data_IF_670148500326
#
_entry.id   IF_670148500326
#
_cell.length_a   1.000
_cell.length_b   1.000
_cell.length_c   1.000
_cell.angle_alpha   90.00
_cell.angle_beta   90.00
_cell.angle_gamma   90.00
#
_symmetry.space_group_name_H-M   'P 1'
#
loop_
_entity.id
_entity.type
_entity.pdbx_description
1 polymer ?
#
# COMPACT_ATOMS: atom_id res chain seq x y z
N UNK A 1 -22.89 10.94 -24.22
CA UNK A 1 -23.55 9.96 -23.14
C UNK A 1 -22.97 8.77 -23.00
N UNK A 2 -21.95 8.32 -22.08
CA UNK A 2 -21.37 8.58 -20.61
C UNK A 2 -20.73 6.94 -20.52
N UNK A 3 -20.30 7.54 -19.24
CA UNK A 3 -19.31 6.33 -18.51
C UNK A 3 -17.89 6.01 -19.03
N UNK A 4 -17.07 6.74 -18.39
CA UNK A 4 -15.71 6.63 -18.16
C UNK A 4 -15.18 5.64 -17.91
N UNK A 5 -14.80 4.31 -18.59
CA UNK A 5 -14.06 3.43 -18.55
C UNK A 5 -12.51 3.91 -17.71
N UNK A 6 -12.63 4.62 -16.26
CA UNK A 6 -11.74 5.08 -15.70
C UNK A 6 -10.55 3.92 -15.32
N UNK A 7 -9.72 3.83 -15.85
CA UNK A 7 -8.44 3.05 -15.54
C UNK A 7 -8.41 2.18 -14.32
N UNK A 8 -8.61 0.65 -14.86
CA UNK A 8 -9.04 -0.27 -14.44
C UNK A 8 -7.05 -0.60 -14.50
N UNK A 9 -5.72 0.30 -13.96
CA UNK A 9 -5.07 -0.41 -14.16
C UNK A 9 -4.45 -1.53 -13.50
N UNK A 10 -3.92 -2.74 -14.08
CA UNK A 10 -3.32 -4.07 -13.57
C UNK A 10 -3.12 -3.92 -12.28
N UNK A 11 -3.35 -3.44 -11.26
CA UNK A 11 -2.92 -4.02 -9.73
C UNK A 11 -2.00 -5.41 -9.94
N UNK A 12 -2.04 -6.54 -10.94
CA UNK A 12 -1.75 -7.53 -11.02
C UNK A 12 -0.49 -7.76 -11.28
N UNK A 13 0.44 -6.51 -11.51
CA UNK A 13 2.04 -7.05 -12.21
C UNK A 13 2.89 -6.55 -11.58
N UNK A 14 2.37 -5.91 -10.72
CA UNK A 14 3.44 -5.36 -9.25
C UNK A 14 4.00 -6.77 -8.59
N UNK A 15 3.88 -7.44 -8.79
CA UNK A 15 4.42 -8.81 -7.83
C UNK A 15 5.61 -8.64 -8.02
N UNK A 16 6.47 -7.40 -7.69
CA UNK A 16 8.10 -7.52 -7.45
C UNK A 16 8.13 -8.72 -6.40
N UNK A 17 8.72 -9.77 -6.53
CA UNK A 17 9.43 -10.47 -5.91
C UNK A 17 10.70 -9.83 -4.47
N UNK A 18 10.98 -8.61 -5.34
CA UNK A 18 11.59 -8.18 -3.99
C UNK A 18 10.89 -7.28 -2.95
N UNK A 19 10.84 -7.22 -1.70
CA UNK A 19 10.35 -7.16 -0.50
C UNK A 19 11.14 -6.19 -0.15
N UNK A 20 11.29 -4.63 -0.28
CA UNK A 20 12.68 -3.51 0.16
C UNK A 20 12.59 -3.70 1.68
N UNK A 21 13.37 -3.47 2.25
CA UNK A 21 13.70 -2.75 3.81
C UNK A 21 12.91 -1.84 4.04
N UNK A 22 12.06 -1.79 4.87
CA UNK A 22 10.61 -0.94 5.17
C UNK A 22 11.64 0.31 5.94
N UNK A 23 11.06 1.49 5.42
CA UNK A 23 11.28 2.66 5.69
C UNK A 23 11.30 2.82 7.31
N UNK A 24 12.21 3.50 7.69
CA UNK A 24 11.56 3.98 9.16
C UNK A 24 10.84 5.30 9.29
N UNK A 25 9.66 5.32 8.73
CA UNK A 25 8.72 6.64 8.72
C UNK A 25 8.39 6.91 9.97
N UNK A 26 8.65 8.45 10.50
CA UNK A 26 7.57 8.87 11.75
C UNK A 26 6.23 8.94 11.66
N UNK A 27 5.36 8.59 12.70
CA UNK A 27 3.73 8.54 12.90
C UNK A 27 3.16 9.61 11.70
N UNK A 28 3.68 11.12 11.87
CA UNK A 28 3.50 11.82 11.10
C UNK A 28 3.64 11.91 9.47
N UNK A 29 5.00 11.57 9.34
CA UNK A 29 5.21 11.39 7.48
C UNK A 29 4.59 9.83 7.51
N UNK A 30 3.46 9.01 7.98
CA UNK A 30 3.10 8.03 7.81
C UNK A 30 1.68 8.38 7.39
N UNK A 31 0.92 9.32 7.83
CA UNK A 31 -0.12 10.34 8.00
C UNK A 31 0.11 11.02 6.49
N UNK A 32 0.92 11.70 6.16
CA UNK A 32 0.99 12.30 5.35
C UNK A 32 1.24 12.04 4.03
N UNK A 33 2.14 10.49 4.02
CA UNK A 33 2.39 9.46 2.80
C UNK A 33 1.05 9.07 2.63
N UNK A 34 0.28 8.86 3.63
CA UNK A 34 -1.08 7.99 3.13
C UNK A 34 -2.34 9.04 2.55
N UNK A 35 -1.76 10.31 3.04
CA UNK A 35 -2.98 11.28 2.37
C UNK A 35 -2.55 11.91 0.97
N UNK A 36 -1.18 11.50 0.33
CA UNK A 36 -0.84 11.97 -0.89
C UNK A 36 -0.53 11.33 -1.57
N UNK A 37 -0.12 9.58 -0.90
CA UNK A 37 -0.51 8.45 -2.25
C UNK A 37 -1.27 7.22 -2.18
N UNK A 38 -1.86 7.15 -1.14
CA UNK A 38 -2.81 6.40 -1.18
C UNK A 38 -4.24 6.65 -1.54
N UNK A 39 -5.18 5.95 -2.09
CA UNK A 39 -6.09 6.32 -2.30
C UNK A 39 -7.34 5.58 -1.18
N UNK A 40 -6.46 4.27 -0.33
CA UNK A 40 -7.73 3.15 -0.03
C UNK A 40 -6.61 2.75 1.11
N UNK A 41 -6.90 2.53 2.41
CA UNK A 41 -6.80 1.76 3.50
C UNK A 41 -7.67 1.12 4.01
N UNK A 42 -7.43 -0.39 3.67
CA UNK A 42 -8.28 -1.89 4.57
C UNK A 42 -8.01 -2.03 5.54
N UNK A 43 -8.58 -1.99 6.58
CA UNK A 43 -8.72 -2.87 7.62
C UNK A 43 -9.00 -4.47 8.10
N UNK A 44 -8.25 -5.28 7.89
CA UNK A 44 -8.72 -6.64 7.83
C UNK A 44 -8.68 -7.50 9.35
N UNK A 45 -9.85 -7.28 10.29
CA UNK A 45 -9.90 -7.68 11.66
C UNK A 45 -9.13 -9.44 11.78
N UNK A 46 -8.24 -9.20 12.85
CA UNK A 46 -7.73 -10.57 12.69
C UNK A 46 -8.87 -11.62 13.45
N UNK A 47 -8.71 -13.21 12.56
CA UNK A 47 -10.08 -14.17 12.93
C UNK A 47 -8.90 -15.10 13.23
N UNK A 48 -9.34 -16.72 13.84
CA UNK A 48 -8.71 -17.48 14.52
C UNK A 48 -7.94 -17.99 13.42
N UNK A 49 -8.59 -18.27 12.13
CA UNK A 49 -7.80 -18.48 10.80
C UNK A 49 -6.79 -17.52 9.87
N UNK A 50 -7.10 -16.16 10.25
CA UNK A 50 -6.31 -15.21 9.73
C UNK A 50 -5.29 -14.08 10.42
N UNK A 51 -4.44 -14.06 10.60
CA UNK A 51 -3.71 -12.61 11.00
C UNK A 51 -4.00 -11.42 11.26
N UNK A 52 -4.76 -11.00 10.05
CA UNK A 52 -5.75 -9.30 10.13
C UNK A 52 -4.40 -8.61 9.53
N UNK A 53 -4.53 -7.58 9.30
CA UNK A 53 -3.82 -6.45 8.94
C UNK A 53 -4.41 -5.27 8.76
N UNK A 54 -3.46 -4.65 7.77
CA UNK A 54 -3.53 -3.03 7.09
C UNK A 54 -3.49 -3.79 5.36
N UNK A 55 -4.34 -3.59 4.53
CA UNK A 55 -3.78 -3.80 3.17
C UNK A 55 -4.58 -2.38 2.89
N UNK A 56 -3.08 -1.84 1.84
CA UNK A 56 -3.34 -0.32 1.36
C UNK A 56 -2.97 -0.29 -0.25
N UNK A 57 -3.95 0.52 -0.79
CA UNK A 57 -4.39 0.45 -2.36
C UNK A 57 -3.63 2.10 -2.31
N UNK A 58 -2.28 2.34 -2.85
CA UNK A 58 -1.80 3.04 -2.94
C UNK A 58 -1.37 3.23 -4.58
N UNK A 59 -1.44 4.54 -5.30
CA UNK A 59 -1.39 4.48 -6.98
C UNK A 59 -1.10 3.21 -7.34
N UNK A 60 -0.08 2.90 -8.00
CA UNK A 60 0.51 1.45 -8.46
C UNK A 60 0.81 0.51 -7.33
N UNK A 61 0.95 0.42 -6.02
CA UNK A 61 1.39 0.29 -5.24
C UNK A 61 0.34 -0.03 -4.17
N UNK A 62 -0.06 -2.28 -4.43
CA UNK A 62 -0.70 -2.34 -2.95
C UNK A 62 0.06 -3.29 -2.03
N UNK A 63 0.68 -2.65 -1.03
CA UNK A 63 1.05 -3.56 0.62
C UNK A 63 0.08 -4.23 1.15
N UNK A 64 0.12 -4.79 1.45
CA UNK A 64 -0.01 -5.44 3.14
C UNK A 64 0.61 -5.72 4.45
N UNK A 65 0.49 -5.35 5.23
CA UNK A 65 1.16 -5.50 6.63
C UNK A 65 0.31 -5.70 7.91
N UNK A 66 0.98 -6.69 8.61
CA UNK A 66 0.15 -6.42 10.30
C UNK A 66 -0.49 -5.27 10.82
N UNK A 67 0.37 -4.25 10.69
CA UNK A 67 0.52 -2.79 11.20
C UNK A 67 -0.03 -1.64 10.47
N UNK A 68 -0.42 -0.55 10.47
CA UNK A 68 -0.58 0.20 8.95
C UNK A 68 0.80 0.84 9.29
N UNK A 69 1.78 0.83 10.17
CA UNK A 69 3.27 1.95 9.75
C UNK A 69 3.88 0.71 8.93
N UNK A 70 3.54 -1.38 8.90
CA UNK A 70 4.23 -1.84 8.34
C UNK A 70 4.22 -1.70 7.31
N UNK A 71 2.93 -1.75 6.88
CA UNK A 71 2.10 -1.49 5.22
C UNK A 71 2.77 -0.70 4.90
N UNK A 72 2.45 0.87 5.42
CA UNK A 72 2.92 2.01 4.44
C UNK A 72 4.83 2.35 4.34
N UNK A 73 5.12 1.92 5.42
CA UNK A 73 6.63 1.67 5.31
C UNK A 73 7.31 1.19 4.46
N UNK A 74 6.77 -0.68 3.94
CA UNK A 74 6.65 -1.18 2.58
C UNK A 74 6.43 -0.60 1.56
N UNK A 75 5.45 0.39 1.36
CA UNK A 75 4.31 0.99 0.39
C UNK A 75 5.52 2.43 -0.16
N UNK A 76 5.85 2.86 0.93
CA UNK A 76 7.17 4.13 0.61
C UNK A 76 8.25 3.44 0.02
N UNK A 77 8.88 2.38 1.00
CA UNK A 77 10.02 2.19 0.11
C UNK A 77 10.05 0.87 -1.36
N UNK A 78 8.81 0.73 -1.75
CA UNK A 78 8.35 0.49 -3.34
C UNK A 78 8.42 1.38 -3.62
N UNK A 79 7.57 2.58 -3.41
CA UNK A 79 7.62 3.41 -4.32
C UNK A 79 8.78 4.49 -4.62
N UNK A 80 9.64 4.23 -3.57
CA UNK A 80 10.84 4.59 -3.73
C UNK A 80 11.68 4.07 -4.77
N UNK A 81 11.21 2.78 -5.15
CA UNK A 81 12.56 1.96 -6.00
C UNK A 81 12.09 2.05 -7.35
N UNK A 82 10.45 2.31 -7.25
CA UNK A 82 9.69 2.50 -8.51
C UNK A 82 10.44 3.90 -9.54
N UNK A 83 10.56 4.89 -8.96
CA UNK A 83 11.09 6.01 -9.07
C UNK A 83 13.01 5.98 -9.41
N UNK A 84 13.10 5.20 -9.12
CA UNK A 84 15.12 5.06 -9.12
C UNK A 84 14.99 4.54 -10.52
#
# INVERSE_FOLDING_TARGET
MGKGAGRWMSWKELWTEHRPAPLNLSDREILDWLGEYCDQAVYTRPTPQYRGGFTLYCDEIKTSGQTLREAVCLAAAKLDELNQ
#
